data_IF_194621873086
#
_entry.id   IF_194621873086
#
_cell.length_a   1.000
_cell.length_b   1.000
_cell.length_c   1.000
_cell.angle_alpha   90.00
_cell.angle_beta   90.00
_cell.angle_gamma   90.00
#
_symmetry.space_group_name_H-M   'P 1'
#
loop_
_entity.id
_entity.type
_entity.pdbx_description
1 polymer ?
#
# COMPACT_ATOMS: atom_id res chain seq x y z
N UNK A 1 25.94 17.66 8.11
CA UNK A 1 25.41 17.01 8.13
C UNK A 1 25.17 16.62 6.08
N UNK A 2 24.99 15.55 5.79
CA UNK A 2 24.93 15.79 4.37
C UNK A 2 23.76 15.47 3.98
N UNK A 3 23.41 16.78 2.67
CA UNK A 3 22.22 16.95 2.09
C UNK A 3 22.51 15.98 1.11
N UNK A 4 21.69 14.98 0.54
CA UNK A 4 22.00 13.80 -0.53
C UNK A 4 21.76 14.98 -2.05
N UNK A 5 22.57 14.86 -2.42
CA UNK A 5 22.19 16.10 -4.01
C UNK A 5 21.07 15.56 -4.44
N UNK A 6 20.21 16.18 -5.24
CA UNK A 6 19.07 15.95 -6.12
C UNK A 6 18.68 15.54 -6.68
N UNK A 7 19.92 15.10 -7.68
CA UNK A 7 20.28 13.82 -8.39
C UNK A 7 20.09 12.70 -8.03
N UNK A 8 20.80 12.65 -6.94
CA UNK A 8 21.17 11.13 -6.40
C UNK A 8 19.55 10.79 -5.87
N UNK A 9 18.57 11.58 -4.64
CA UNK A 9 17.57 11.39 -4.50
C UNK A 9 16.58 10.62 -5.69
N UNK A 10 16.59 11.26 -6.58
CA UNK A 10 15.77 11.59 -7.70
C UNK A 10 16.06 9.88 -8.37
N UNK A 11 17.50 9.78 -8.36
CA UNK A 11 18.14 8.32 -9.10
C UNK A 11 16.96 7.47 -8.35
N UNK A 12 17.40 7.45 -7.02
CA UNK A 12 17.17 6.55 -5.83
C UNK A 12 15.49 6.56 -6.37
N UNK A 13 14.56 7.11 -6.13
CA UNK A 13 12.93 7.38 -6.24
C UNK A 13 13.00 6.46 -7.52
N UNK A 14 13.67 6.36 -8.70
CA UNK A 14 12.96 5.94 -9.84
C UNK A 14 13.82 4.64 -10.48
N UNK A 15 14.48 4.23 -9.53
CA UNK A 15 15.00 2.91 -8.84
C UNK A 15 14.04 2.20 -8.26
N UNK A 16 13.57 2.63 -7.38
CA UNK A 16 12.28 2.15 -6.49
C UNK A 16 10.98 2.10 -6.96
N UNK A 17 11.03 3.09 -8.13
CA UNK A 17 9.85 2.93 -8.80
C UNK A 17 9.85 1.71 -9.91
N UNK A 18 10.56 1.84 -10.45
CA UNK A 18 10.91 0.42 -11.21
C UNK A 18 10.94 -1.08 -10.78
N UNK A 19 11.59 -1.17 -9.24
CA UNK A 19 11.63 -2.08 -8.88
C UNK A 19 9.97 -2.55 -7.96
N UNK A 20 9.18 -1.55 -7.90
CA UNK A 20 7.58 -2.05 -7.56
C UNK A 20 6.73 -2.01 -8.94
N UNK A 21 7.06 -1.54 -10.19
CA UNK A 21 6.73 -2.08 -11.44
C UNK A 21 6.93 -3.50 -11.46
N UNK A 22 8.24 -4.00 -10.89
CA UNK A 22 8.63 -5.68 -11.51
C UNK A 22 7.72 -6.38 -10.56
N UNK A 23 7.50 -5.87 -8.95
CA UNK A 23 6.88 -6.27 -8.33
C UNK A 23 4.93 -7.01 -8.69
N UNK A 24 4.57 -5.51 -9.08
CA UNK A 24 3.37 -5.77 -9.36
C UNK A 24 3.54 -6.49 -11.05
N UNK A 25 3.85 -6.61 -11.41
CA UNK A 25 4.04 -7.10 -12.95
C UNK A 25 3.72 -8.82 -12.21
N UNK A 26 5.38 -9.23 -11.22
CA UNK A 26 5.36 -10.35 -10.68
C UNK A 26 3.90 -11.00 -9.87
N UNK A 27 3.09 -10.25 -9.23
CA UNK A 27 2.45 -10.46 -8.29
C UNK A 27 0.98 -10.58 -8.04
N UNK A 28 0.85 -9.16 -8.80
CA UNK A 28 -0.54 -8.57 -8.48
C UNK A 28 -2.00 -9.38 -9.00
N UNK A 29 -1.30 -10.46 -10.10
CA UNK A 29 -2.36 -11.64 -10.47
C UNK A 29 -3.00 -12.37 -9.28
N UNK A 30 -1.41 -13.00 -9.00
CA UNK A 30 -2.09 -13.81 -7.73
C UNK A 30 -2.28 -13.27 -6.28
N UNK A 31 -1.76 -12.55 -6.19
CA UNK A 31 -2.46 -11.38 -5.25
C UNK A 31 -3.86 -10.67 -5.12
N UNK A 32 -4.39 -10.68 -6.23
CA UNK A 32 -5.51 -10.13 -6.44
C UNK A 32 -7.03 -11.41 -6.69
N UNK A 33 -6.27 -12.42 -6.78
CA UNK A 33 -7.09 -13.59 -7.10
C UNK A 33 -7.46 -13.88 -5.70
N UNK A 34 -6.33 -14.09 -4.50
CA UNK A 34 -6.04 -14.38 -3.23
C UNK A 34 -7.36 -13.72 -2.66
N UNK A 35 -7.27 -12.20 -2.81
CA UNK A 35 -7.67 -11.33 -2.16
C UNK A 35 -9.39 -11.18 -2.29
N UNK A 36 -9.49 -11.37 -3.98
CA UNK A 36 -11.06 -12.01 -4.27
C UNK A 36 -11.61 -12.94 -3.83
N UNK A 37 -11.10 -13.91 -3.23
CA UNK A 37 -11.50 -15.12 -2.44
C UNK A 37 -11.93 -14.94 -1.11
N UNK A 38 -11.90 -13.93 -0.29
CA UNK A 38 -12.06 -13.20 0.82
C UNK A 38 -13.15 -12.56 0.30
N UNK A 39 -13.98 -12.36 -0.63
CA UNK A 39 -15.64 -12.24 -0.80
C UNK A 39 -15.32 -10.39 -0.30
N UNK A 40 -14.49 -9.71 -0.80
CA UNK A 40 -14.63 -8.45 -0.69
C UNK A 40 -15.87 -7.66 -1.19
N UNK A 41 -16.29 -6.76 -0.71
CA UNK A 41 -18.07 -6.33 -1.32
C UNK A 41 -17.65 -4.59 -1.25
N UNK A 42 -18.93 -4.38 -1.63
CA UNK A 42 -19.14 -2.72 -1.85
C UNK A 42 -19.51 -2.75 -0.51
N UNK A 43 -18.56 -1.18 -0.63
CA UNK A 43 -19.04 -0.17 1.36
C UNK A 43 -17.90 -0.83 2.23
N UNK A 44 -16.99 -1.76 1.46
CA UNK A 44 -15.89 -2.20 2.96
C UNK A 44 -15.15 -0.76 3.19
N UNK A 45 -14.42 -0.93 4.13
CA UNK A 45 -13.37 -0.02 4.91
C UNK A 45 -12.09 -0.57 4.40
N UNK A 46 -10.86 -0.19 4.01
CA UNK A 46 -9.99 -1.33 3.60
C UNK A 46 -8.61 -0.81 3.88
N UNK A 47 -7.77 -1.33 4.51
CA UNK A 47 -5.96 -0.34 4.81
C UNK A 47 -5.35 -1.34 3.97
N UNK A 48 -4.64 -0.68 3.02
CA UNK A 48 -2.87 -1.05 2.91
C UNK A 48 -2.12 -0.85 3.27
N UNK A 49 -1.25 -1.70 4.32
CA UNK A 49 -0.05 -0.85 4.60
C UNK A 49 0.67 -1.62 4.08
N UNK A 50 1.94 -0.45 3.49
CA UNK A 50 2.69 -0.75 2.67
C UNK A 50 2.52 -0.47 0.98
N UNK A 51 1.79 0.85 0.96
CA UNK A 51 0.88 0.09 -0.50
C UNK A 51 1.71 0.71 -1.81
N UNK A 52 3.46 1.01 -1.55
CA UNK A 52 4.14 1.55 -2.51
C UNK A 52 3.28 2.15 -3.70
N UNK A 53 3.12 1.55 -5.29
CA UNK A 53 2.70 2.45 -6.38
C UNK A 53 0.84 2.38 -5.97
N UNK A 54 0.54 1.75 -5.32
CA UNK A 54 -0.66 1.84 -4.99
C UNK A 54 -1.78 0.93 -5.82
N UNK A 55 -1.20 -0.34 -6.62
CA UNK A 55 -1.63 -0.82 -7.94
C UNK A 55 -2.74 -1.84 -7.14
N UNK A 56 -2.57 -2.33 -5.86
CA UNK A 56 -3.69 -3.00 -5.14
C UNK A 56 -4.44 -2.37 -4.28
N UNK A 57 -4.15 -1.13 -3.89
CA UNK A 57 -4.91 -0.08 -3.42
C UNK A 57 -6.23 0.36 -4.32
N UNK A 58 -5.84 0.40 -5.54
CA UNK A 58 -6.59 1.04 -6.65
C UNK A 58 -7.30 -0.41 -7.04
N UNK A 59 -7.23 -1.70 -6.87
CA UNK A 59 -8.11 -2.43 -7.51
C UNK A 59 -8.73 -3.00 -6.28
N UNK A 60 -8.32 -2.56 -4.98
CA UNK A 60 -9.70 -2.72 -4.02
C UNK A 60 -10.57 -1.40 -3.91
N UNK A 61 -10.14 -0.41 -4.41
CA UNK A 61 -10.87 0.72 -4.47
C UNK A 61 -11.76 0.43 -5.76
N UNK A 62 -11.77 -0.09 -6.70
CA UNK A 62 -13.02 -0.89 -7.74
C UNK A 62 -13.51 -1.96 -6.64
N UNK A 63 -13.56 -2.41 -5.90
CA UNK A 63 -13.97 -3.74 -5.52
C UNK A 63 -15.05 -3.31 -4.36
N UNK A 64 -14.36 -2.30 -3.84
CA UNK A 64 -15.26 -1.65 -2.47
C UNK A 64 -16.26 -0.48 -3.10
N UNK A 65 -16.55 0.14 -4.69
CA UNK A 65 -16.88 1.10 -5.47
C UNK A 65 -17.27 2.47 -4.53
N UNK A 66 -17.94 3.44 -4.90
CA UNK A 66 -17.89 4.69 -4.10
C UNK A 66 -18.93 4.90 -2.88
N UNK A 67 -19.38 3.56 -2.19
CA UNK A 67 -19.86 3.78 -0.44
C UNK A 67 -18.51 3.56 0.67
N UNK A 68 -17.31 2.58 -0.34
CA UNK A 68 -16.25 2.06 0.42
C UNK A 68 -15.02 2.63 0.17
N UNK A 69 -14.13 2.59 0.83
CA UNK A 69 -13.14 3.42 1.17
C UNK A 69 -12.01 2.60 1.35
N UNK A 70 -10.87 2.87 0.42
CA UNK A 70 -9.35 2.45 1.02
C UNK A 70 -7.96 3.24 1.23
N UNK A 71 -7.88 2.94 2.80
CA UNK A 71 -6.35 4.23 3.22
C UNK A 71 -5.40 3.21 2.90
N UNK A 72 -4.43 3.55 1.62
CA UNK A 72 -3.32 3.74 1.23
C UNK A 72 -1.77 4.12 1.83
N UNK A 73 -1.35 3.59 2.49
CA UNK A 73 -0.60 3.77 3.96
C UNK A 73 1.04 3.67 3.53
N UNK A 74 1.51 4.13 3.30
CA UNK A 74 2.92 3.99 2.89
C UNK A 74 4.01 4.81 4.40
N UNK A 75 4.98 4.18 4.59
CA UNK A 75 6.14 5.14 5.45
C UNK A 75 7.03 6.01 4.84
N UNK A 76 6.34 6.32 3.25
CA UNK A 76 7.05 7.23 2.37
C UNK A 76 6.14 7.09 1.30
N UNK A 77 5.08 7.71 1.26
CA UNK A 77 4.25 8.09 0.24
C UNK A 77 4.20 8.38 -1.50
N UNK A 78 5.36 9.03 -1.16
CA UNK A 78 5.62 9.91 -2.41
C UNK A 78 5.91 9.15 -3.97
N UNK A 79 5.87 7.92 -4.38
CA UNK A 79 5.39 7.10 -4.83
C UNK A 79 3.99 6.85 -5.07
N UNK A 80 3.02 6.90 -4.40
CA UNK A 80 1.94 6.97 -4.22
C UNK A 80 1.41 8.03 -4.74
N UNK A 81 1.93 9.27 -4.72
CA UNK A 81 1.25 10.37 -4.82
C UNK A 81 1.82 10.62 -6.23
N UNK A 82 2.63 9.94 -7.11
CA UNK A 82 3.34 10.10 -8.46
C UNK A 82 1.78 9.18 -9.31
N UNK A 83 1.23 8.37 -8.86
CA UNK A 83 0.05 7.88 -9.53
C UNK A 83 -1.48 8.50 -9.50
N UNK A 84 -2.36 8.01 -10.63
CA UNK A 84 -3.49 9.11 -10.43
C UNK A 84 -4.74 7.93 -9.71
N UNK A 85 -4.84 7.98 -7.94
CA UNK A 85 -5.58 7.13 -7.71
C UNK A 85 -7.25 7.26 -7.60
N UNK A 86 -8.04 6.62 -7.73
CA UNK A 86 -9.56 6.62 -7.20
C UNK A 86 -9.95 7.32 -6.42
N UNK A 87 -10.84 8.51 -5.89
CA UNK A 87 -11.40 9.47 -5.40
C UNK A 87 -11.88 8.68 -4.02
N UNK A 88 -12.37 7.01 -3.72
CA UNK A 88 -12.07 6.83 -2.71
C UNK A 88 -10.88 5.58 -2.18
N UNK A 89 -9.65 6.28 -2.94
CA UNK A 89 -8.75 6.18 -1.57
C UNK A 89 -7.83 7.28 -1.40
N UNK A 90 -7.82 6.91 0.32
CA UNK A 90 -6.87 8.29 0.77
C UNK A 90 -5.39 7.83 0.94
N UNK A 91 -4.50 8.27 0.74
CA UNK A 91 -3.05 8.10 1.01
C UNK A 91 -2.87 8.70 2.46
N UNK A 92 -2.06 7.87 3.25
CA UNK A 92 -1.67 8.26 4.57
C UNK A 92 -0.27 7.87 4.84
N UNK A 93 0.29 9.06 5.35
CA UNK A 93 1.93 8.39 5.98
C UNK A 93 1.86 7.75 7.32
N UNK A 94 2.16 6.15 7.47
CA UNK A 94 2.29 5.49 8.65
C UNK A 94 3.40 4.86 8.47
N UNK A 95 4.14 4.88 9.79
CA UNK A 95 5.26 3.97 10.06
C UNK A 95 4.29 2.99 11.21
N UNK A 96 4.74 1.84 10.96
CA UNK A 96 3.85 0.61 11.83
C UNK A 96 4.53 0.55 12.82
N UNK A 97 5.80 0.38 12.66
CA UNK A 97 6.46 0.21 13.68
C UNK A 97 6.61 1.46 14.81
N UNK A 98 5.98 2.32 14.53
CA UNK A 98 6.12 2.83 15.95
C UNK A 98 4.51 3.72 15.93
N UNK A 99 3.99 3.87 14.88
CA UNK A 99 2.26 3.82 14.95
C UNK A 99 1.32 3.29 15.35
N UNK A 100 0.27 2.94 16.25
CA UNK A 100 -1.02 2.17 16.23
C UNK A 100 -1.58 2.11 15.13
N UNK A 101 -1.67 1.11 15.07
CA UNK A 101 -3.23 0.86 13.58
C UNK A 101 -4.65 0.48 14.05
N UNK A 102 -5.72 1.03 14.05
CA UNK A 102 -6.95 0.67 14.62
C UNK A 102 -7.55 0.21 13.62
N UNK A 103 -7.13 -1.68 13.79
CA UNK A 103 -7.65 -2.37 12.64
C UNK A 103 -8.83 -2.79 12.69
N UNK A 104 -9.65 -2.94 13.71
CA UNK A 104 -10.84 -2.87 13.87
C UNK A 104 -12.18 -2.27 13.43
N UNK A 105 -11.64 -0.91 12.74
CA UNK A 105 -12.05 0.05 11.67
C UNK A 105 -11.92 -0.44 10.25
N UNK A 106 -11.52 -1.46 10.08
CA UNK A 106 -11.42 -2.18 8.52
C UNK A 106 -12.22 -3.01 8.24
N UNK A 107 -12.59 -3.65 7.18
CA UNK A 107 -13.17 -4.82 7.15
C UNK A 107 -12.06 -5.76 6.70
N UNK A 108 -10.86 -5.12 6.04
CA UNK A 108 -9.92 -5.64 5.76
C UNK A 108 -8.35 -4.99 5.88
N UNK A 109 -7.77 -5.80 6.56
CA UNK A 109 -5.90 -5.26 6.67
C UNK A 109 -5.47 -5.56 5.98
N UNK A 110 -4.79 -5.26 4.67
CA UNK A 110 -4.12 -6.12 4.00
C UNK A 110 -1.95 -5.34 3.82
N UNK A 111 -1.48 -6.12 3.80
CA UNK A 111 -0.08 -5.65 3.82
C UNK A 111 0.58 -7.25 2.98
N UNK A 112 1.79 -6.70 2.03
CA UNK A 112 2.48 -7.40 1.22
C UNK A 112 4.41 -7.05 1.18
N UNK A 113 4.58 -8.11 0.92
CA UNK A 113 6.63 -7.64 1.55
C UNK A 113 6.40 -6.96 2.48
N UNK A 114 6.61 -6.20 3.14
CA UNK A 114 6.36 -5.36 4.25
C UNK A 114 7.03 -5.91 5.22
N UNK A 115 6.78 -7.14 5.52
CA UNK A 115 7.58 -7.78 6.90
C UNK A 115 8.75 -8.43 6.35
N UNK A 116 9.25 -8.47 5.13
CA UNK A 116 10.44 -8.83 5.00
C UNK A 116 11.26 -7.51 5.21
N UNK A 117 10.91 -6.41 5.32
CA UNK A 117 11.52 -5.13 6.18
C UNK A 117 11.64 -4.65 7.23
N UNK A 118 10.79 -5.84 7.70
CA UNK A 118 10.61 -5.08 9.34
C UNK A 118 11.69 -5.94 9.77
N UNK A 119 12.63 -5.09 11.27
CA UNK A 119 14.01 -5.81 11.67
C UNK A 119 13.32 -7.24 12.89
N UNK A 120 12.35 -6.95 13.36
CA UNK A 120 11.36 -7.66 14.37
C UNK A 120 10.45 -8.08 13.91
N UNK A 121 9.77 -8.75 12.32
CA UNK A 121 8.55 -8.75 12.25
C UNK A 121 8.01 -9.64 13.04
N UNK A 122 6.98 -8.46 14.15
CA UNK A 122 5.81 -9.69 15.10
C UNK A 122 4.63 -10.16 14.43
N UNK A 123 4.13 -11.05 14.18
CA UNK A 123 2.74 -11.74 13.56
C UNK A 123 1.45 -11.88 14.92
N UNK A 124 0.49 -11.33 14.89
CA UNK A 124 -0.46 -11.04 15.86
C UNK A 124 -1.81 -11.90 15.06
N UNK A 125 -2.41 -12.74 15.81
CA UNK A 125 -3.40 -13.33 15.38
C UNK A 125 -4.84 -12.28 14.91
#
# INVERSE_FOLDING_TARGET
>A
MGERPYVAADATEDLEWERLELLQTLYDTSTTQQLARLGIRAGWQCLEVGAGRGSIAHWLAGCVGPVGRVVAADMDPRLLRRVSLPSNVEIRTLNILTQAVEVQQYDLVYCRALLMNVPQPVLYP
#
